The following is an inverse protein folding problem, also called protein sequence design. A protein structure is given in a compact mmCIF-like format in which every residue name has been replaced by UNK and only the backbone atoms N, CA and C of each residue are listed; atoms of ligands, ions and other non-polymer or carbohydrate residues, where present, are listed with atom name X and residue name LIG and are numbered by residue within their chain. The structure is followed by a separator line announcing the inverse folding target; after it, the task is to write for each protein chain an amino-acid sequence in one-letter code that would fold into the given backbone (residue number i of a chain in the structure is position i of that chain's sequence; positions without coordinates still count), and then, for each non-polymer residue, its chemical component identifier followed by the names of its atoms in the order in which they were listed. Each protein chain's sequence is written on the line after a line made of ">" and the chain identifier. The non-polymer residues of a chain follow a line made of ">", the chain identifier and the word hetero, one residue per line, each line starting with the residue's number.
data_IF_095858121049
#
_entry.id   IF_095858121049
#
_cell.length_a   1.000
_cell.length_b   1.000
_cell.length_c   1.000
_cell.angle_alpha   90.00
_cell.angle_beta   90.00
_cell.angle_gamma   90.00
#
_symmetry.space_group_name_H-M   'P 1'
#
loop_
_entity.id
_entity.type
_entity.pdbx_description
1 polymer ?
#
# COMPACT_ATOMS: atom_id res chain seq x y z
N UNK A 1 -46.18 6.13 8.76
CA UNK A 1 -44.73 6.00 9.20
C UNK A 1 -44.02 5.74 7.91
N UNK A 2 -43.48 6.33 7.05
CA UNK A 2 -43.20 6.47 5.73
C UNK A 2 -41.28 6.57 6.38
N UNK A 3 -40.27 5.55 5.62
CA UNK A 3 -39.18 6.07 5.82
C UNK A 3 -38.38 6.44 4.46
N UNK A 4 -37.85 7.77 5.08
CA UNK A 4 -37.32 8.14 3.91
C UNK A 4 -35.48 7.65 3.95
N UNK A 5 -35.18 6.97 2.86
CA UNK A 5 -33.71 6.80 2.66
C UNK A 5 -33.25 7.87 1.80
N UNK A 6 -32.54 8.74 2.35
CA UNK A 6 -31.77 9.52 1.14
C UNK A 6 -30.76 8.94 0.45
N UNK A 7 -30.61 8.24 -0.83
CA UNK A 7 -28.98 8.48 -1.56
C UNK A 7 -29.09 9.23 -2.11
N UNK A 8 -27.35 9.10 -1.76
CA UNK A 8 -26.65 10.65 -2.22
C UNK A 8 -26.23 9.87 -3.81
N UNK A 9 -26.45 10.33 -4.46
CA UNK A 9 -26.59 10.01 -5.91
C UNK A 9 -25.03 10.77 -6.25
N UNK A 10 -23.95 9.97 -6.99
CA UNK A 10 -22.29 10.57 -7.15
C UNK A 10 -23.41 11.19 -8.59
N UNK A 11 -23.14 12.28 -9.18
CA UNK A 11 -23.34 12.37 -10.68
C UNK A 11 -21.76 12.71 -11.17
N UNK A 12 -21.42 12.22 -12.37
CA UNK A 12 -20.49 12.24 -12.79
C UNK A 12 -20.64 13.56 -14.54
N UNK A 13 -20.00 14.43 -13.91
CA UNK A 13 -20.16 16.27 -14.36
C UNK A 13 -19.56 15.70 -15.94
N UNK A 14 -20.47 15.46 -17.02
CA UNK A 14 -20.31 15.37 -18.28
C UNK A 14 -19.57 17.48 -18.65
N UNK A 15 -18.73 17.78 -19.30
CA UNK A 15 -18.45 19.31 -19.53
C UNK A 15 -19.50 19.38 -20.69
N UNK A 16 -20.64 20.34 -20.18
CA UNK A 16 -21.41 21.31 -21.57
C UNK A 16 -21.35 22.53 -20.57
N UNK A 17 -21.39 23.47 -21.27
CA UNK A 17 -21.29 24.90 -21.73
C UNK A 17 -22.26 25.69 -20.66
N UNK A 18 -21.57 26.81 -20.01
CA UNK A 18 -22.46 27.05 -18.69
C UNK A 18 -22.58 28.87 -19.01
N UNK A 19 -23.49 29.36 -18.70
CA UNK A 19 -23.46 31.24 -19.22
C UNK A 19 -23.65 31.75 -18.29
N UNK A 20 -22.46 32.89 -17.84
CA UNK A 20 -22.03 33.93 -16.63
C UNK A 20 -23.48 34.33 -16.29
N UNK A 21 -23.13 33.97 -14.70
CA UNK A 21 -23.80 34.59 -14.04
C UNK A 21 -22.56 35.24 -12.96
N UNK A 22 -22.31 36.71 -13.14
CA UNK A 22 -21.62 37.44 -11.63
C UNK A 22 -22.43 37.49 -10.47
N UNK A 23 -21.67 36.39 -9.29
CA UNK A 23 -22.04 37.41 -8.24
C UNK A 23 -20.39 37.04 -7.31
N UNK A 24 -19.91 38.29 -7.04
CA UNK A 24 -18.66 38.33 -6.69
C UNK A 24 -18.59 37.48 -4.68
N UNK A 25 -18.22 36.86 -4.58
CA UNK A 25 -17.72 35.62 -3.45
C UNK A 25 -16.30 36.05 -3.00
N UNK A 26 -15.75 35.99 -2.52
CA UNK A 26 -14.23 35.77 -2.11
C UNK A 26 -14.40 34.49 -1.30
N UNK A 27 -13.88 33.70 -1.89
CA UNK A 27 -13.39 32.59 -1.27
C UNK A 27 -11.86 32.63 -0.67
N UNK A 28 -11.75 32.30 0.54
CA UNK A 28 -10.38 32.54 0.92
C UNK A 28 -9.89 30.89 0.85
N UNK A 29 -9.27 30.39 0.23
CA UNK A 29 -8.95 29.24 -0.39
C UNK A 29 -7.38 29.13 0.81
N UNK A 30 -7.52 28.56 1.50
CA UNK A 30 -6.86 28.08 2.30
C UNK A 30 -5.99 27.11 1.46
N UNK A 31 -4.55 26.85 0.94
CA UNK A 31 -3.46 26.27 0.14
C UNK A 31 -3.26 25.34 1.39
N UNK A 32 -3.77 24.17 1.30
CA UNK A 32 -2.84 23.25 1.89
C UNK A 32 -3.57 22.15 1.07
N UNK A 33 -3.53 21.18 0.82
CA UNK A 33 -3.80 19.57 -0.27
C UNK A 33 -4.47 19.83 -1.27
N UNK A 34 -4.27 18.95 -2.51
CA UNK A 34 -4.92 19.32 -3.83
C UNK A 34 -5.80 18.43 -4.21
N UNK A 35 -6.84 17.43 -3.52
CA UNK A 35 -7.35 16.66 -3.85
C UNK A 35 -8.87 16.39 -3.08
N UNK A 36 -8.87 17.00 -1.88
CA UNK A 36 -10.26 16.93 -1.34
C UNK A 36 -11.37 17.74 -2.02
N UNK A 37 -11.96 17.54 -2.94
CA UNK A 37 -12.89 17.75 -3.26
C UNK A 37 -14.60 17.29 -2.24
N UNK A 38 -14.58 18.64 -1.36
CA UNK A 38 -15.91 18.28 -0.28
C UNK A 38 -17.02 18.72 -1.24
N UNK A 39 -17.54 17.19 -1.31
CA UNK A 39 -19.12 17.72 -2.00
C UNK A 39 -20.00 18.83 -0.96
N UNK A 40 -20.39 19.78 -1.22
CA UNK A 40 -21.67 20.80 -0.48
C UNK A 40 -22.59 20.64 -1.12
N UNK A 41 -23.67 20.53 0.18
CA UNK A 41 -24.90 20.31 -0.31
C UNK A 41 -25.47 21.20 0.30
N UNK A 42 -26.71 22.15 -0.14
CA UNK A 42 -27.49 22.66 0.24
C UNK A 42 -29.15 22.47 0.88
N UNK A 43 -29.51 22.24 2.32
CA UNK A 43 -30.41 22.40 2.76
C UNK A 43 -31.62 23.20 1.77
N UNK A 44 -32.70 23.03 2.03
CA UNK A 44 -34.03 23.83 1.62
C UNK A 44 -34.15 24.96 2.14
N UNK A 45 -33.70 25.39 3.35
CA UNK A 45 -33.62 26.73 3.80
C UNK A 45 -32.44 27.43 2.97
N UNK A 46 -31.49 26.74 2.06
CA UNK A 46 -30.25 27.19 1.81
C UNK A 46 -28.83 27.60 2.43
N UNK A 47 -29.08 26.75 3.62
CA UNK A 47 -27.55 26.90 4.56
C UNK A 47 -26.54 25.86 4.10
N UNK A 48 -25.39 25.71 3.97
CA UNK A 48 -24.23 25.22 3.60
C UNK A 48 -24.30 24.07 4.61
N UNK A 49 -24.63 22.64 4.65
CA UNK A 49 -24.23 21.75 5.33
C UNK A 49 -22.80 20.81 5.10
N UNK A 50 -21.92 21.25 5.68
CA UNK A 50 -20.71 20.14 5.71
C UNK A 50 -21.02 19.07 5.17
N UNK A 51 -21.24 17.93 4.61
CA UNK A 51 -21.08 16.36 4.43
C UNK A 51 -19.86 16.02 5.24
N UNK A 52 -19.90 16.29 6.69
CA UNK A 52 -18.58 15.23 7.26
C UNK A 52 -19.24 13.91 7.13
N UNK A 53 -18.04 13.40 5.84
CA UNK A 53 -18.28 12.10 6.08
C UNK A 53 -17.78 11.38 7.46
N UNK A 54 -19.06 11.02 8.17
CA UNK A 54 -18.67 10.04 9.36
C UNK A 54 -18.71 9.17 9.07
N UNK A 55 -17.07 8.45 8.43
CA UNK A 55 -17.50 7.20 8.32
C UNK A 55 -17.35 6.42 9.76
N UNK A 56 -17.95 4.87 10.01
CA UNK A 56 -17.80 4.41 11.14
C UNK A 56 -16.53 4.41 11.66
N UNK A 57 -16.30 4.89 12.82
CA UNK A 57 -15.02 4.60 13.12
C UNK A 57 -14.47 3.56 14.09
N UNK A 58 -15.16 2.60 13.66
CA UNK A 58 -15.24 1.15 14.16
C UNK A 58 -14.10 0.60 13.04
N UNK A 59 -14.05 0.90 12.00
CA UNK A 59 -13.13 0.22 11.04
C UNK A 59 -11.48 0.25 11.36
N UNK A 60 -11.17 1.69 11.86
CA UNK A 60 -9.29 1.61 12.29
C UNK A 60 -9.15 1.12 13.23
N UNK A 61 -9.67 0.72 14.31
CA UNK A 61 -9.47 -0.19 15.48
C UNK A 61 -8.96 -1.60 14.85
N UNK A 62 -9.17 -2.30 13.89
CA UNK A 62 -9.12 -3.19 13.31
C UNK A 62 -7.57 -3.74 12.54
N UNK A 63 -6.45 -2.05 12.25
CA UNK A 63 -5.26 -2.11 11.93
C UNK A 63 -5.20 -2.54 10.81
N UNK A 64 -6.20 -3.29 9.98
CA UNK A 64 -6.09 -4.45 8.52
C UNK A 64 -7.56 -5.05 8.37
N UNK A 65 -7.73 -4.99 7.51
CA UNK A 65 -8.79 -6.26 7.06
C UNK A 65 -8.63 -6.91 5.87
N UNK A 66 -9.12 -8.26 6.23
CA UNK A 66 -8.50 -9.46 5.14
C UNK A 66 -9.66 -9.00 3.68
N UNK A 67 -8.63 -9.18 2.80
CA UNK A 67 -8.98 -8.64 1.37
C UNK A 67 -10.69 -9.51 1.23
N UNK A 68 -10.32 -10.74 1.47
CA UNK A 68 -11.03 -11.88 1.03
C UNK A 68 -12.63 -11.45 1.46
N UNK A 69 -12.19 -10.98 3.22
CA UNK A 69 -14.29 -10.41 3.39
C UNK A 69 -15.15 -9.73 2.35
N UNK A 70 -14.21 -9.30 1.54
CA UNK A 70 -15.39 -8.38 0.74
C UNK A 70 -14.52 -8.85 -0.99
N UNK A 71 -14.36 -10.12 -1.36
CA UNK A 71 -13.97 -10.26 -2.39
C UNK A 71 -12.68 -9.94 -3.05
N UNK A 72 -11.36 -9.57 -2.38
CA UNK A 72 -10.38 -9.39 -2.27
C UNK A 72 -9.48 -10.76 -2.32
N UNK A 73 -7.93 -10.51 -2.29
CA UNK A 73 -7.48 -11.47 -2.25
C UNK A 73 -5.50 -10.59 -1.85
N UNK A 74 -5.01 -12.04 -1.31
CA UNK A 74 -3.91 -11.89 -0.75
C UNK A 74 -2.65 -12.21 -1.76
N UNK A 75 -3.24 -12.24 -3.50
CA UNK A 75 -2.37 -12.30 -3.90
C UNK A 75 -2.49 -11.16 -4.94
N UNK A 76 -1.60 -10.46 -5.69
CA UNK A 76 -1.38 -10.01 -6.66
C UNK A 76 -1.96 -10.27 -8.23
N UNK A 77 -1.58 -9.32 -8.74
CA UNK A 77 -1.42 -9.73 -10.38
C UNK A 77 -0.41 -9.37 -11.63
N UNK A 78 0.15 -10.27 -11.52
CA UNK A 78 2.13 -9.85 -12.05
C UNK A 78 1.64 -9.88 -14.26
N UNK A 79 0.15 -9.79 -14.40
CA UNK A 79 -0.13 -9.93 -15.86
C UNK A 79 0.11 -11.74 -16.28
N UNK A 80 -0.42 -11.90 -17.64
CA UNK A 80 -0.93 -13.28 -18.10
C UNK A 80 -1.59 -14.57 -16.81
N UNK A 81 -2.49 -13.62 -16.09
CA UNK A 81 -2.33 -14.49 -15.03
C UNK A 81 -1.66 -15.54 -13.81
N UNK A 82 -0.49 -15.14 -13.82
CA UNK A 82 0.85 -15.21 -12.64
C UNK A 82 0.25 -14.12 -11.82
N UNK A 83 0.91 -14.87 -10.43
CA UNK A 83 0.01 -13.87 -9.29
C UNK A 83 1.17 -14.19 -8.24
N UNK A 84 1.81 -13.16 -7.51
CA UNK A 84 2.37 -13.23 -6.14
C UNK A 84 1.85 -12.73 -4.79
N UNK A 85 2.67 -13.65 -3.70
CA UNK A 85 1.77 -13.83 -2.31
C UNK A 85 2.16 -11.84 -1.71
N UNK A 86 1.31 -11.04 -1.58
CA UNK A 86 1.36 -10.06 -0.20
C UNK A 86 1.62 -10.65 0.82
N UNK A 87 2.68 -10.92 1.40
CA UNK A 87 3.04 -11.59 2.55
C UNK A 87 3.53 -10.74 3.53
N UNK A 88 3.40 -9.31 3.73
CA UNK A 88 3.11 -8.30 4.53
C UNK A 88 2.27 -7.41 4.77
N UNK A 89 2.05 -7.13 5.70
CA UNK A 89 1.10 -5.83 6.05
C UNK A 89 1.29 -5.31 6.92
N UNK A 90 2.03 -4.31 6.52
CA UNK A 90 1.93 -2.74 7.55
C UNK A 90 0.83 -2.46 8.47
N UNK A 91 0.03 -2.09 9.81
CA UNK A 91 -0.88 -2.51 10.09
C UNK A 91 -1.15 -0.90 10.43
N UNK A 92 -2.67 -0.58 9.77
CA UNK A 92 -3.18 1.00 10.20
C UNK A 92 -2.95 1.32 11.70
N UNK A 93 -2.65 0.47 12.34
CA UNK A 93 -2.23 1.04 14.01
C UNK A 93 -0.82 1.32 13.79
N UNK A 94 -0.40 1.46 13.43
CA UNK A 94 1.39 2.14 13.32
C UNK A 94 1.35 3.55 13.68
N UNK A 95 2.15 4.10 13.92
CA UNK A 95 2.47 5.64 13.69
C UNK A 95 2.04 5.98 12.73
N UNK A 96 1.03 6.97 12.38
CA UNK A 96 0.53 7.75 11.98
C UNK A 96 1.56 8.68 10.58
N UNK A 97 2.96 8.32 10.90
CA UNK A 97 3.92 9.21 10.19
C UNK A 97 4.14 7.74 9.00
N UNK A 98 4.57 6.76 9.56
CA UNK A 98 4.70 5.61 8.44
C UNK A 98 3.36 5.00 7.51
N UNK A 99 2.53 5.43 7.89
CA UNK A 99 0.93 5.36 7.32
C UNK A 99 0.76 6.15 5.65
N UNK A 100 1.58 7.70 6.24
CA UNK A 100 1.35 8.61 5.20
C UNK A 100 2.72 7.86 3.82
N UNK A 101 2.33 8.39 2.49
CA UNK A 101 3.79 8.07 1.57
C UNK A 101 4.99 8.15 1.73
N UNK A 102 4.89 9.89 2.07
CA UNK A 102 6.52 9.78 2.64
C UNK A 102 6.88 9.24 3.61
N UNK A 103 6.19 8.88 4.23
CA UNK A 103 6.77 8.39 5.81
C UNK A 103 6.89 7.04 5.65
N UNK A 104 5.79 5.91 4.45
CA UNK A 104 6.55 4.80 4.49
C UNK A 104 7.73 4.99 3.71
N UNK A 105 8.00 5.72 2.42
CA UNK A 105 8.97 5.65 1.68
C UNK A 105 10.52 6.08 3.10
N UNK A 106 10.55 6.75 4.21
CA UNK A 106 11.66 6.88 4.62
C UNK A 106 11.72 6.09 5.37
N UNK A 107 10.85 5.04 6.35
CA UNK A 107 10.99 3.70 6.66
C UNK A 107 10.99 3.02 5.85
N UNK A 108 11.09 2.87 4.48
CA UNK A 108 11.66 1.79 3.79
C UNK A 108 13.12 2.03 3.63
N UNK A 109 13.59 2.93 3.82
CA UNK A 109 15.33 3.53 3.39
C UNK A 109 15.61 3.51 5.20
N UNK A 110 14.74 3.58 6.07
CA UNK A 110 15.40 3.25 7.11
C UNK A 110 16.00 1.81 7.34
N UNK A 111 15.22 1.03 6.45
CA UNK A 111 15.64 -0.98 6.25
C UNK A 111 16.01 -1.05 5.18
N UNK A 112 16.85 -0.18 4.47
CA UNK A 112 17.94 -0.50 3.72
C UNK A 112 17.16 -0.22 2.03
N UNK A 113 15.83 -0.10 2.00
CA UNK A 113 15.20 -0.12 0.54
C UNK A 113 15.40 0.96 -0.30
N UNK A 114 15.10 1.44 -1.41
CA UNK A 114 15.22 2.67 -2.15
C UNK A 114 14.28 2.39 -3.53
N UNK A 115 13.87 3.48 -3.90
CA UNK A 115 13.65 3.73 -5.58
C UNK A 115 14.64 2.68 -6.38
N UNK A 116 14.25 1.54 -7.27
CA UNK A 116 15.26 1.78 -8.75
C UNK A 116 15.95 2.77 -9.27
N UNK A 117 17.02 2.91 -9.42
CA UNK A 117 18.05 3.67 -9.65
C UNK A 117 18.41 3.52 -11.25
N UNK A 118 17.79 2.32 -11.72
CA UNK A 118 18.76 2.15 -13.28
C UNK A 118 17.88 1.99 -14.12
N UNK A 119 16.60 2.32 -13.77
CA UNK A 119 15.59 2.16 -14.61
C UNK A 119 15.46 0.10 -15.50
N UNK A 120 16.08 -0.29 -14.72
CA UNK A 120 16.48 -1.37 -15.13
C UNK A 120 15.14 -2.14 -14.66
N UNK A 121 13.74 -1.94 -15.19
CA UNK A 121 12.51 -2.26 -14.67
C UNK A 121 12.31 -3.55 -15.56
N UNK A 122 12.40 -5.02 -15.44
CA UNK A 122 11.86 -6.00 -16.06
C UNK A 122 10.36 -6.45 -15.71
N UNK A 123 9.17 -5.52 -16.31
CA UNK A 123 7.95 -6.07 -16.23
C UNK A 123 7.17 -4.63 -16.23
N UNK A 124 5.65 -4.84 -16.25
CA UNK A 124 4.80 -3.83 -16.29
C UNK A 124 4.31 -3.80 -14.17
N UNK A 125 3.20 -2.95 -14.42
CA UNK A 125 2.50 -2.52 -13.16
C UNK A 125 2.09 -3.90 -12.59
N UNK A 126 2.17 -4.18 -11.19
CA UNK A 126 1.16 -5.12 -10.95
C UNK A 126 -0.32 -4.75 -10.63
N UNK A 127 -1.17 -5.18 -10.09
CA UNK A 127 -2.25 -4.98 -9.75
C UNK A 127 -2.53 -6.14 -8.40
N UNK A 128 -3.85 -5.64 -7.13
CA UNK A 128 -4.00 -5.95 -6.30
C UNK A 128 -5.35 -5.70 -6.47
N UNK A 129 -6.48 -6.43 -5.56
CA UNK A 129 -7.55 -6.22 -4.91
C UNK A 129 -7.49 -6.36 -3.58
N UNK A 130 -7.70 -5.55 -2.77
CA UNK A 130 -7.65 -5.45 -1.08
C UNK A 130 -9.11 -5.43 -0.36
N UNK A 131 -9.59 -5.95 -1.38
CA UNK A 131 -11.30 -5.87 -0.68
C UNK A 131 -12.00 -4.49 -0.45
N UNK A 132 -10.89 -3.90 -0.55
CA UNK A 132 -11.47 -2.44 -0.03
C UNK A 132 -12.68 -1.32 -0.79
N UNK A 133 -13.30 -1.91 -2.10
CA UNK A 133 -14.17 -1.80 -2.67
C UNK A 133 -13.69 -1.08 -3.97
N UNK A 134 -12.32 -0.89 -4.01
CA UNK A 134 -11.39 -0.43 -5.41
C UNK A 134 -11.30 -1.29 -6.34
N UNK A 135 -11.94 -2.41 -5.94
CA UNK A 135 -10.99 -3.41 -7.33
C UNK A 135 -9.49 -3.71 -7.16
N UNK A 136 -9.21 -4.01 -8.45
CA UNK A 136 -7.51 -4.03 -8.77
C UNK A 136 -7.49 -2.85 -9.02
N UNK A 137 -6.34 -2.33 -8.35
CA UNK A 137 -6.00 -1.02 -8.33
C UNK A 137 -4.23 -1.42 -8.57
N UNK A 138 -3.24 -0.71 -9.34
CA UNK A 138 -1.85 -0.70 -9.43
C UNK A 138 -0.97 -0.50 -8.55
N UNK A 139 0.03 -1.14 -8.20
CA UNK A 139 0.81 -0.86 -6.66
C UNK A 139 1.35 0.70 -6.91
N UNK A 140 1.66 1.44 -6.20
CA UNK A 140 1.71 2.64 -5.55
C UNK A 140 3.47 2.68 -5.61
N UNK A 141 4.25 2.00 -5.01
CA UNK A 141 5.94 1.88 -5.28
C UNK A 141 5.95 0.86 -5.10
N UNK A 142 7.16 0.66 -6.00
CA UNK A 142 8.17 -0.54 -5.69
C UNK A 142 9.35 0.18 -5.50
N UNK A 143 10.15 -0.91 -4.11
CA UNK A 143 11.29 -0.60 -3.94
C UNK A 143 12.14 -1.48 -3.82
N UNK A 144 13.58 -1.62 -3.54
CA UNK A 144 14.70 -2.64 -4.02
C UNK A 144 15.84 -2.06 -2.85
N UNK A 145 16.26 -3.34 -2.00
CA UNK A 145 17.45 -3.35 -1.56
C UNK A 145 18.44 -4.64 -1.40
N UNK A 146 19.68 -4.47 -1.48
CA UNK A 146 20.51 -5.63 -1.23
C UNK A 146 20.25 -6.57 -0.08
N UNK A 147 20.39 -7.64 -0.30
CA UNK A 147 20.11 -8.41 0.57
C UNK A 147 21.70 -8.73 1.86
N UNK A 148 22.05 -7.35 2.06
CA UNK A 148 23.06 -7.20 2.94
C UNK A 148 23.63 -6.63 4.00
N UNK A 149 23.84 -6.88 5.09
CA UNK A 149 23.91 -6.33 6.71
C UNK A 149 24.66 -5.38 6.32
N UNK A 150 25.71 -5.12 5.71
CA UNK A 150 26.33 -4.01 5.62
C UNK A 150 26.33 -3.20 4.06
N UNK A 151 24.81 -2.62 3.87
CA UNK A 151 24.34 -1.53 2.88
C UNK A 151 25.11 -0.76 2.89
N UNK A 152 25.49 -0.03 1.68
CA UNK A 152 26.49 1.37 1.66
C UNK A 152 25.55 2.52 2.03
N UNK A 153 24.09 2.09 1.92
CA UNK A 153 22.93 2.89 1.98
C UNK A 153 21.73 2.69 1.01
N UNK A 154 20.79 2.84 1.38
CA UNK A 154 19.60 2.43 0.65
C UNK A 154 19.44 2.74 -0.54
N UNK A 155 19.71 4.25 -0.89
CA UNK A 155 20.07 4.23 -2.88
C UNK A 155 21.33 3.44 -3.21
N UNK A 156 22.10 3.42 -3.18
CA UNK A 156 23.37 2.65 -3.47
C UNK A 156 22.99 0.81 -3.67
N UNK A 157 22.22 0.68 -2.10
CA UNK A 157 22.05 -0.46 -2.22
C UNK A 157 21.05 -0.96 -3.13
N UNK A 158 20.12 0.03 -3.46
CA UNK A 158 19.48 -0.51 -4.58
C UNK A 158 19.63 -0.21 -5.94
N UNK A 159 20.68 0.38 -6.26
CA UNK A 159 21.29 0.20 -7.65
C UNK A 159 22.04 -0.62 -7.30
N UNK A 160 22.91 -1.33 -6.34
CA UNK A 160 23.22 -2.51 -6.43
C UNK A 160 22.17 -4.10 -6.72
N UNK A 161 21.26 -3.63 -6.38
CA UNK A 161 20.47 -5.15 -6.11
C UNK A 161 19.86 -5.06 -7.77
N UNK A 162 19.58 -3.95 -8.13
CA UNK A 162 19.54 -3.71 -9.78
C UNK A 162 20.76 -4.53 -10.91
N UNK A 163 21.79 -4.71 -10.18
CA UNK A 163 22.80 -5.81 -10.87
C UNK A 163 22.94 -7.08 -10.05
N UNK A 164 22.58 -7.30 -8.91
CA UNK A 164 23.62 -8.27 -8.50
C UNK A 164 22.54 -9.43 -7.90
N UNK A 165 20.74 -8.66 -7.37
CA UNK A 165 19.91 -9.13 -7.20
C UNK A 165 20.06 -9.03 -5.72
N UNK A 166 19.01 -9.07 -4.73
CA UNK A 166 18.61 -8.90 -3.81
C UNK A 166 17.48 -8.95 -3.26
N UNK A 167 16.70 -7.96 -2.47
CA UNK A 167 15.08 -8.25 -1.53
C UNK A 167 14.46 -6.92 -2.38
N UNK A 168 13.23 -7.19 -3.12
CA UNK A 168 12.35 -5.84 -3.28
C UNK A 168 10.97 -6.26 -2.68
N UNK A 169 10.38 -4.83 -3.00
CA UNK A 169 8.53 -5.12 -2.41
C UNK A 169 7.80 -3.96 -3.30
N UNK A 170 6.85 -4.58 -3.60
CA UNK A 170 5.33 -3.68 -4.16
C UNK A 170 4.51 -3.21 -3.59
N UNK A 171 4.06 -1.93 -3.27
CA UNK A 171 3.02 -1.96 -2.00
C UNK A 171 1.41 -1.55 -3.00
N UNK A 172 0.68 -1.74 -2.08
CA UNK A 172 -0.88 -1.08 -1.89
C UNK A 172 -1.37 -0.87 -0.54
N UNK A 173 -2.23 0.54 -0.85
CA UNK A 173 -2.92 0.63 0.43
C UNK A 173 -4.42 0.37 0.45
N UNK A 174 -4.85 -0.11 1.36
CA UNK A 174 -5.96 -0.47 1.91
C UNK A 174 -6.86 0.87 2.19
N UNK A 175 -7.31 1.51 1.51
CA UNK A 175 -8.44 2.87 1.52
C UNK A 175 -9.37 3.17 1.08
N UNK A 176 -9.45 2.02 0.60
CA UNK A 176 -11.40 1.98 -0.04
C UNK A 176 -12.53 2.03 0.63
N UNK A 177 -13.75 2.34 0.16
CA UNK A 177 -15.09 2.82 0.54
C UNK A 177 -15.55 1.61 1.49
N UNK A 178 -15.23 0.21 1.43
CA UNK A 178 -15.45 -1.27 1.91
C UNK A 178 -14.40 -1.14 3.35
N UNK A 179 -12.95 -1.17 2.89
CA UNK A 179 -11.93 -0.82 4.12
C UNK A 179 -11.14 0.33 3.89
N UNK A 180 -10.88 1.13 5.00
CA UNK A 180 -10.43 2.31 5.16
C UNK A 180 -9.24 2.26 6.63
N UNK A 181 -8.34 1.36 6.11
CA UNK A 181 -7.48 1.26 7.46
C UNK A 181 -6.39 1.79 7.31
N UNK A 182 -5.96 2.31 6.25
CA UNK A 182 -4.59 2.63 5.95
C UNK A 182 -3.49 1.60 6.01
N UNK A 183 -3.32 0.45 5.81
CA UNK A 183 -2.78 -0.39 6.29
C UNK A 183 -1.81 -0.39 4.53
N UNK A 184 -0.62 -0.75 4.91
CA UNK A 184 0.20 -0.74 3.41
C UNK A 184 0.27 -2.33 3.38
N UNK A 185 -0.19 -3.11 2.23
CA UNK A 185 0.29 -4.50 1.83
C UNK A 185 1.14 -4.67 0.95
N UNK A 186 2.20 -5.39 1.26
CA UNK A 186 3.23 -5.61 0.39
C UNK A 186 3.31 -6.81 0.08
N UNK A 187 3.62 -6.92 -1.34
CA UNK A 187 4.23 -8.41 -2.09
C UNK A 187 6.17 -8.01 -1.93
N UNK A 188 6.33 -9.28 -1.17
CA UNK A 188 8.23 -9.09 -0.72
C UNK A 188 8.70 -10.04 -1.52
N UNK A 189 9.22 -10.12 -2.16
CA UNK A 189 10.24 -11.16 -2.34
C UNK A 189 11.98 -11.11 -2.97
N UNK A 190 12.96 -12.33 -2.71
CA UNK A 190 14.03 -12.03 -3.04
C UNK A 190 14.46 -12.32 -4.65
N UNK A 191 15.01 -11.30 -5.20
CA UNK A 191 15.21 -11.68 -6.84
C UNK A 191 16.91 -12.10 -6.68
N UNK A 192 16.75 -13.01 -7.88
CA UNK A 192 18.31 -13.40 -8.64
C UNK A 192 19.14 -12.07 -9.36
N UNK A 193 19.95 -11.83 -10.02
CA UNK A 193 20.81 -11.37 -10.34
C UNK A 193 20.56 -10.89 -12.02
N UNK A 194 20.75 -9.68 -12.35
CA UNK A 194 20.46 -9.24 -14.05
C UNK A 194 20.67 -10.28 -14.97
N UNK A 195 21.70 -10.86 -14.66
CA UNK A 195 21.82 -11.96 -16.02
C UNK A 195 20.82 -13.16 -15.73
N UNK A 196 20.25 -13.63 -14.41
CA UNK A 196 18.73 -14.40 -14.54
C UNK A 196 17.82 -13.85 -14.83
N UNK A 197 17.98 -12.32 -15.41
CA UNK A 197 16.75 -11.68 -15.37
C UNK A 197 15.61 -11.23 -14.27
N UNK A 198 16.09 -11.18 -13.14
CA UNK A 198 15.70 -10.74 -11.65
C UNK A 198 14.33 -12.06 -12.00
N UNK A 199 14.55 -12.58 -12.07
CA UNK A 199 13.60 -14.01 -11.17
C UNK A 199 13.75 -14.05 -9.83
N UNK A 200 12.38 -14.56 -9.49
CA UNK A 200 12.65 -15.05 -7.52
C UNK A 200 13.39 -15.95 -7.27
N UNK A 201 14.29 -15.84 -6.58
CA UNK A 201 15.43 -16.74 -5.97
C UNK A 201 14.02 -18.26 -5.71
N UNK A 202 14.77 -19.41 -5.68
CA UNK A 202 14.21 -20.57 -4.56
C UNK A 202 13.96 -19.66 -3.83
N UNK A 203 12.40 -20.55 -3.41
CA UNK A 203 12.17 -19.85 -1.63
C UNK A 203 12.01 -18.26 -1.53
N UNK A 204 12.43 -17.50 -2.75
CA UNK A 204 12.20 -16.04 -2.31
C UNK A 204 11.25 -15.15 -1.64
N UNK A 205 9.93 -15.83 -1.94
CA UNK A 205 8.50 -15.12 -1.12
C UNK A 205 8.88 -15.32 0.02
N UNK A 206 9.06 -16.15 0.41
CA UNK A 206 9.45 -16.69 2.17
C UNK A 206 10.64 -15.58 2.83
N UNK A 207 12.21 -16.18 1.84
CA UNK A 207 13.08 -15.48 2.48
C UNK A 207 12.74 -14.16 2.53
N UNK A 208 12.27 -13.33 1.30
CA UNK A 208 12.53 -12.28 1.46
C UNK A 208 11.39 -11.70 2.03
N UNK A 209 10.25 -11.54 2.78
CA UNK A 209 9.45 -11.48 3.47
C UNK A 209 10.33 -11.66 5.03
N UNK A 210 11.01 -12.96 5.45
CA UNK A 210 11.99 -12.71 6.47
C UNK A 210 13.08 -12.34 6.83
N UNK A 211 13.61 -11.44 5.80
CA UNK A 211 14.87 -10.47 5.74
C UNK A 211 14.35 -9.01 6.03
N UNK A 212 12.70 -8.44 4.98
CA UNK A 212 12.21 -7.91 5.36
C UNK A 212 12.04 -7.66 7.30
N UNK A 213 11.29 -8.53 7.57
CA UNK A 213 10.91 -8.82 8.87
C UNK A 213 11.45 -8.51 9.95
N UNK A 214 13.36 -8.96 9.45
CA UNK A 214 13.88 -9.79 10.36
C UNK A 214 14.55 -7.78 10.65
N UNK A 215 14.74 -7.13 9.60
CA UNK A 215 15.04 -5.63 9.74
C UNK A 215 14.37 -4.81 10.27
N UNK A 216 13.12 -5.00 10.40
CA UNK A 216 12.01 -4.62 10.59
C UNK A 216 12.08 -4.50 12.90
N UNK A 217 12.09 -5.37 13.06
CA UNK A 217 12.02 -6.07 14.27
C UNK A 217 13.52 -5.89 15.12
N UNK A 218 14.68 -5.69 14.15
CA UNK A 218 15.67 -5.17 15.41
C UNK A 218 15.74 -3.72 15.63
N UNK A 219 15.18 -2.78 14.60
CA UNK A 219 14.99 -1.42 14.60
C UNK A 219 15.93 -1.06 13.48
N UNK A 220 15.00 0.13 12.95
CA UNK A 220 15.69 0.95 11.52
C UNK A 220 16.03 2.44 12.24
N UNK A 221 16.52 2.97 11.45
CA UNK A 221 16.72 4.46 11.53
C UNK A 221 17.46 5.38 10.15
N UNK A 222 16.39 6.43 10.14
CA UNK A 222 16.83 7.28 9.10
C UNK A 222 16.71 9.09 9.24
N UNK A 223 17.47 9.58 8.52
CA UNK A 223 17.34 10.96 9.03
C UNK A 223 16.98 11.55 10.27
N UNK A 224 17.68 10.52 11.36
CA UNK A 224 17.39 11.47 12.92
C UNK A 224 15.84 10.64 13.11
N UNK A 225 15.14 9.92 12.39
CA UNK A 225 13.97 8.81 12.93
C UNK A 225 14.69 7.96 13.19
N UNK A 226 13.83 6.94 14.34
CA UNK A 226 14.56 5.93 14.26
C UNK A 226 12.35 5.15 14.61
N UNK A 227 12.80 3.99 14.21
CA UNK A 227 11.42 2.70 14.29
C UNK A 227 12.03 1.63 15.08
N UNK A 228 10.59 1.04 15.40
CA UNK A 228 10.89 -0.55 15.70
C UNK A 228 9.74 -1.02 15.56
N UNK A 229 9.01 -2.35 15.17
CA UNK A 229 8.16 -3.01 14.52
C UNK A 229 8.14 -4.07 15.31
N UNK A 230 6.86 -4.54 16.25
CA UNK A 230 6.39 -5.28 16.44
C UNK A 230 5.42 -6.29 15.24
N UNK A 231 5.92 -7.65 15.11
CA UNK A 231 5.41 -8.48 14.07
C UNK A 231 4.46 -9.80 14.87
N UNK A 232 3.02 -9.60 14.13
CA UNK A 232 2.72 -10.68 14.25
C UNK A 232 2.39 -11.62 13.70
N UNK A 233 2.58 -13.04 13.23
CA UNK A 233 2.31 -14.14 12.35
C UNK A 233 0.86 -14.57 11.98
N UNK A 234 0.33 -14.24 10.45
CA UNK A 234 -1.02 -14.72 10.59
C UNK A 234 -0.53 -15.97 9.75
N UNK A 235 -1.60 -16.98 9.78
CA UNK A 235 -2.15 -17.99 9.03
C UNK A 235 -2.80 -18.24 8.33
N UNK A 236 -3.82 -19.02 7.17
CA UNK A 236 -4.92 -18.98 7.00
C UNK A 236 -4.87 -17.87 5.56
N UNK A 237 -4.49 -17.10 5.63
CA UNK A 237 -4.45 -15.53 5.03
C UNK A 237 -3.78 -16.25 3.34
N UNK A 238 -3.17 -16.42 3.07
CA UNK A 238 -2.50 -17.20 2.07
C UNK A 238 -2.30 -18.79 2.19
N UNK A 239 -2.84 -19.64 0.82
CA UNK A 239 -2.56 -20.92 1.02
C UNK A 239 -0.68 -21.94 0.83
N UNK A 240 -0.52 -22.10 1.35
CA UNK A 240 1.31 -22.80 1.34
C UNK A 240 0.84 -23.81 0.24
N UNK A 241 2.23 -23.52 -0.28
CA UNK A 241 2.14 -24.27 -1.44
C UNK A 241 2.79 -23.66 -2.85
N UNK A 242 2.85 -24.02 -3.71
CA UNK A 242 2.55 -23.55 -5.26
C UNK A 242 1.69 -22.91 -5.84
N UNK A 243 0.48 -23.51 -5.75
CA UNK A 243 -0.84 -23.43 -6.71
C UNK A 243 -0.80 -22.25 -6.96
N UNK A 244 -1.18 -21.97 -8.13
CA UNK A 244 -1.52 -20.18 -8.59
C UNK A 244 -0.20 -19.23 -8.40
N UNK A 245 0.79 -19.28 -7.83
CA UNK A 245 2.29 -18.52 -7.50
C UNK A 245 2.88 -18.44 -8.50
N UNK A 246 3.27 -17.09 -9.13
CA UNK A 246 4.20 -17.10 -9.76
C UNK A 246 5.82 -17.87 -9.55
N UNK A 247 6.18 -18.35 -11.11
CA UNK A 247 7.33 -18.88 -11.13
C UNK A 247 7.35 -20.16 -10.53
N UNK A 248 6.21 -21.14 -9.87
CA UNK A 248 5.81 -22.42 -9.54
C UNK A 248 6.74 -22.25 -7.88
N UNK A 249 6.94 -21.28 -7.28
CA UNK A 249 7.59 -21.22 -6.23
C UNK A 249 6.88 -21.60 -5.20
N UNK A 250 6.95 -22.61 -4.15
CA UNK A 250 6.30 -22.85 -2.73
C UNK A 250 6.42 -21.95 -1.97
N UNK A 251 5.65 -21.13 -1.44
CA UNK A 251 5.45 -20.36 0.33
C UNK A 251 4.56 -21.15 1.06
N UNK A 252 4.82 -20.70 2.15
CA UNK A 252 4.76 -21.08 3.32
C UNK A 252 3.26 -20.96 4.00
N UNK A 253 2.17 -20.05 3.16
CA UNK A 253 1.36 -19.52 3.87
C UNK A 253 1.33 -18.38 5.02
N UNK A 254 2.11 -18.27 5.09
CA UNK A 254 2.17 -17.47 6.36
C UNK A 254 2.31 -16.25 5.98
N UNK A 255 1.55 -14.76 6.97
CA UNK A 255 1.77 -13.42 6.77
C UNK A 255 2.74 -12.46 7.99
N UNK A 256 3.10 -11.84 7.71
CA UNK A 256 3.26 -10.78 8.68
C UNK A 256 2.83 -9.46 8.77
N UNK A 257 2.46 -9.11 9.81
CA UNK A 257 1.51 -8.46 10.56
C UNK A 257 2.45 -7.32 11.23
N UNK A 258 2.67 -6.06 10.86
CA UNK A 258 3.93 -5.24 11.21
C UNK A 258 3.21 -4.40 11.90
N UNK A 259 3.51 -4.04 12.81
CA UNK A 259 3.31 -2.38 13.97
C UNK A 259 4.39 -1.58 14.01
N UNK A 260 4.45 -0.72 13.32
CA UNK A 260 5.51 0.18 13.35
C UNK A 260 5.42 0.82 14.55
N UNK A 261 6.27 1.61 15.18
CA UNK A 261 5.99 2.17 16.01
C UNK A 261 7.25 3.53 15.61
N UNK A 262 7.34 4.91 16.04
CA UNK A 262 8.64 5.64 16.02
C UNK A 262 9.17 5.68 17.32
N UNK A 263 10.34 5.93 17.71
CA UNK A 263 11.12 5.83 18.59
C UNK A 263 11.34 7.40 18.88
#
# INVERSE_FOLDING_TARGET
>A
MRWWIGACLAAWASAAHVPHVETDAIVHVAQHEPWRIQALSHDVDGHVKLCTDQQPHTQRHRGWIDPAEHGGSMLDVVGNGFREPINVIISGASDRRVLSDQGLLDYARSLGFSFECLHIHLGGLQYANLGDGQGHVPQLFEYRSIASPRSPGAWIGACWESLAGGNHFRVWRQNGTLADTGAWFLAVSKEEDVARHHTISPNGYDIGRDLLVEKATQGSAFRGTSWTAHVEWKEGLLHPGRQGINHNISIDGRVAILTVHQL
#
